data_IF_858331396639
#
_entry.id   IF_858331396639
#
_cell.length_a   1.000
_cell.length_b   1.000
_cell.length_c   1.000
_cell.angle_alpha   90.00
_cell.angle_beta   90.00
_cell.angle_gamma   90.00
#
_symmetry.space_group_name_H-M   'P 1'
#
loop_
_entity.id
_entity.type
_entity.pdbx_description
1 polymer ?
#
# COMPACT_ATOMS: atom_id res chain seq x y z
N UNK A 1 -30.62 1.90 -21.91
CA UNK A 1 -29.72 3.20 -23.48
C UNK A 1 -29.22 4.57 -22.22
N UNK A 2 -28.19 4.96 -22.31
CA UNK A 2 -28.24 6.27 -21.56
C UNK A 2 -28.79 7.53 -22.31
N UNK A 3 -29.71 8.40 -21.38
CA UNK A 3 -30.35 9.36 -21.96
C UNK A 3 -29.52 10.81 -22.02
N UNK A 4 -28.58 11.14 -21.89
CA UNK A 4 -27.42 12.09 -21.91
C UNK A 4 -26.31 11.59 -21.48
N UNK A 5 -25.33 12.62 -21.95
CA UNK A 5 -23.82 12.30 -21.68
C UNK A 5 -23.40 12.18 -20.01
N UNK A 6 -24.52 12.98 -19.58
CA UNK A 6 -24.36 13.29 -17.86
C UNK A 6 -24.39 12.17 -17.16
N UNK A 7 -25.91 11.45 -18.10
CA UNK A 7 -26.05 9.87 -17.15
C UNK A 7 -24.73 8.89 -17.12
N UNK A 8 -24.20 8.71 -18.56
CA UNK A 8 -22.82 8.12 -18.59
C UNK A 8 -21.45 8.73 -17.70
N UNK A 9 -21.36 9.47 -17.85
CA UNK A 9 -20.58 10.02 -16.75
C UNK A 9 -21.06 9.50 -15.49
N UNK A 10 -22.46 9.79 -14.93
CA UNK A 10 -22.65 9.81 -13.84
C UNK A 10 -22.31 7.85 -13.67
N UNK A 11 -22.12 7.07 -14.65
CA UNK A 11 -22.34 6.03 -14.61
C UNK A 11 -21.04 5.18 -14.50
N UNK A 12 -20.20 5.89 -15.30
CA UNK A 12 -18.91 6.05 -15.33
C UNK A 12 -18.14 5.95 -13.86
N UNK A 13 -18.57 6.95 -13.13
CA UNK A 13 -17.89 7.07 -12.28
C UNK A 13 -18.48 5.91 -10.76
N UNK A 14 -20.02 5.42 -11.07
CA UNK A 14 -20.61 4.76 -9.95
C UNK A 14 -19.42 3.02 -10.33
N UNK A 15 -19.25 3.00 -11.51
CA UNK A 15 -18.25 1.64 -11.83
C UNK A 15 -17.08 1.44 -11.16
N UNK A 16 -16.42 2.97 -11.34
CA UNK A 16 -14.77 3.36 -10.80
C UNK A 16 -15.19 3.54 -9.32
N UNK A 17 -16.33 3.42 -8.65
CA UNK A 17 -16.43 3.78 -7.39
C UNK A 17 -16.57 2.40 -6.83
N UNK A 18 -17.47 1.74 -7.54
CA UNK A 18 -17.52 0.03 -6.95
C UNK A 18 -16.13 0.04 -7.00
N UNK A 19 -15.60 -0.10 -8.28
CA UNK A 19 -14.45 -1.23 -8.50
C UNK A 19 -13.43 -0.85 -6.99
N UNK A 20 -13.16 0.13 -6.98
CA UNK A 20 -12.19 0.59 -5.85
C UNK A 20 -13.23 0.36 -4.72
N UNK A 21 -14.22 0.39 -3.98
CA UNK A 21 -14.49 -0.51 -3.13
C UNK A 21 -14.69 -2.55 -3.25
N UNK A 22 -14.97 -2.76 -3.95
CA UNK A 22 -14.57 -4.75 -4.13
C UNK A 22 -12.92 -4.80 -4.01
N UNK A 23 -11.92 -4.27 -4.82
CA UNK A 23 -10.62 -4.36 -4.48
C UNK A 23 -10.37 -4.04 -3.04
N UNK A 24 -10.53 -2.94 -2.37
CA UNK A 24 -10.54 -2.45 -1.22
C UNK A 24 -10.75 -3.86 -0.17
N UNK A 25 -12.15 -4.53 -0.18
CA UNK A 25 -12.85 -5.44 0.50
C UNK A 25 -11.95 -6.82 0.34
N UNK A 26 -11.38 -6.78 -0.87
CA UNK A 26 -10.51 -7.70 -1.59
C UNK A 26 -8.97 -7.79 -0.58
N UNK A 27 -8.21 -6.33 -0.36
CA UNK A 27 -7.45 -6.34 -0.22
C UNK A 27 -7.47 -6.65 1.32
N UNK A 28 -8.47 -6.22 2.16
CA UNK A 28 -9.03 -6.47 3.68
C UNK A 28 -9.04 -7.77 3.81
N UNK A 29 -9.72 -8.64 2.52
CA UNK A 29 -9.77 -10.33 3.51
C UNK A 29 -8.55 -10.66 3.27
N UNK A 30 -8.01 -10.78 2.28
CA UNK A 30 -6.31 -11.46 1.89
C UNK A 30 -5.51 -10.48 3.07
N UNK A 31 -5.74 -9.66 3.10
CA UNK A 31 -4.22 -9.29 4.23
C UNK A 31 -5.00 -10.06 5.97
N UNK A 32 -6.07 -10.13 6.07
CA UNK A 32 -6.98 -11.14 6.86
C UNK A 32 -6.27 -12.37 7.37
N UNK A 33 -5.66 -12.69 6.87
CA UNK A 33 -4.80 -14.32 6.59
C UNK A 33 -3.42 -14.43 7.14
N UNK A 34 -2.91 -12.99 6.98
CA UNK A 34 -1.73 -12.77 7.39
C UNK A 34 -1.92 -12.48 9.10
N UNK A 35 -1.46 -13.41 9.34
CA UNK A 35 -1.59 -13.00 11.02
C UNK A 35 -1.12 -11.91 11.76
N UNK A 36 0.39 -11.89 11.32
CA UNK A 36 1.17 -10.98 11.27
C UNK A 36 2.09 -10.27 10.10
N UNK A 37 1.95 -9.22 10.26
CA UNK A 37 2.58 -8.59 8.09
C UNK A 37 4.24 -8.76 9.05
N UNK A 38 5.23 -9.18 7.83
CA UNK A 38 6.52 -9.45 7.72
C UNK A 38 7.50 -7.93 7.93
N UNK A 39 8.20 -8.21 8.46
CA UNK A 39 9.30 -6.83 9.01
C UNK A 39 9.67 -6.86 7.17
N UNK A 40 9.39 -5.54 6.98
CA UNK A 40 9.73 -4.80 5.45
C UNK A 40 11.34 -4.74 5.45
N UNK A 41 11.82 -4.95 4.21
CA UNK A 41 12.92 -5.32 4.02
C UNK A 41 13.81 -3.89 3.81
N UNK A 42 14.92 -3.93 4.98
CA UNK A 42 15.98 -2.93 5.38
C UNK A 42 15.08 -1.86 6.43
N UNK A 43 13.89 -1.73 6.75
CA UNK A 43 13.15 -1.01 7.81
C UNK A 43 13.72 -1.71 9.72
N UNK A 44 13.44 -0.84 10.61
CA UNK A 44 14.00 -1.29 11.78
C UNK A 44 12.59 -1.37 12.46
N UNK A 45 11.74 -0.60 11.86
CA UNK A 45 10.07 -0.39 13.16
C UNK A 45 9.24 -0.71 12.34
N UNK A 46 9.27 -0.87 10.90
CA UNK A 46 8.21 -1.17 9.46
C UNK A 46 7.95 -2.24 9.29
N UNK A 47 6.69 -3.01 9.63
CA UNK A 47 6.38 -4.08 8.82
C UNK A 47 4.84 -4.03 8.04
N UNK A 48 5.18 -4.85 7.09
CA UNK A 48 4.00 -4.46 5.94
C UNK A 48 4.93 -5.59 4.32
N UNK A 49 3.76 -5.58 3.54
CA UNK A 49 4.75 -6.35 2.40
C UNK A 49 4.64 -4.78 1.32
N UNK A 50 6.04 -5.19 0.97
CA UNK A 50 6.24 -4.29 -0.07
C UNK A 50 5.42 -4.38 -1.79
N UNK A 51 5.00 -2.69 -1.86
CA UNK A 51 3.84 -2.57 -2.97
C UNK A 51 4.84 -2.15 -4.14
N UNK A 52 5.02 -2.77 -5.48
CA UNK A 52 5.51 -2.29 -6.46
C UNK A 52 4.54 -0.94 -7.26
N UNK A 53 5.64 0.37 -6.78
CA UNK A 53 4.20 1.70 -7.27
C UNK A 53 3.94 1.15 -8.75
N UNK A 54 2.05 1.74 -9.39
CA UNK A 54 2.01 1.79 -10.70
C UNK A 54 2.61 2.93 -11.48
N UNK A 55 2.69 2.38 -12.36
CA UNK A 55 3.66 3.44 -13.40
C UNK A 55 3.12 4.63 -13.29
N UNK A 56 3.90 5.65 -13.15
CA UNK A 56 3.68 7.40 -13.40
C UNK A 56 3.13 7.98 -11.17
N UNK A 57 3.52 6.46 -10.88
CA UNK A 57 3.17 7.22 -9.36
C UNK A 57 3.81 8.56 -9.17
N UNK A 58 3.65 9.11 -8.23
CA UNK A 58 4.47 9.95 -7.22
C UNK A 58 5.28 9.66 -6.15
N UNK A 59 4.73 8.13 -5.92
CA UNK A 59 4.66 7.70 -4.12
C UNK A 59 5.78 7.43 -4.57
N UNK A 60 6.82 7.09 -3.47
CA UNK A 60 8.10 5.88 -3.19
C UNK A 60 7.81 4.87 -2.66
N UNK A 61 8.62 4.17 -1.35
CA UNK A 61 7.79 2.71 -1.08
C UNK A 61 6.37 2.75 -0.56
N UNK A 62 5.63 1.98 -1.22
CA UNK A 62 4.39 1.44 -0.92
C UNK A 62 4.44 0.62 -0.40
N UNK A 63 3.34 0.17 0.76
CA UNK A 63 3.14 -1.04 1.87
C UNK A 63 1.89 -0.85 1.89
N UNK A 64 1.78 -2.43 1.84
CA UNK A 64 0.28 -2.91 2.90
C UNK A 64 0.27 -3.03 4.10
N UNK A 65 0.19 -1.86 5.07
CA UNK A 65 -0.31 -2.21 6.09
C UNK A 65 -1.69 -3.29 7.02
N UNK A 66 -2.00 -2.93 8.00
CA UNK A 66 -3.19 -3.86 8.76
C UNK A 66 -4.15 -3.21 7.91
N UNK A 67 -5.14 -4.33 8.21
CA UNK A 67 -6.21 -4.21 7.48
C UNK A 67 -6.59 -3.84 5.86
N UNK A 68 -5.11 -4.12 4.72
CA UNK A 68 -5.40 -3.82 3.59
C UNK A 68 -5.26 -2.28 3.66
N UNK A 69 -4.87 -1.42 4.40
CA UNK A 69 -4.24 -0.06 4.40
C UNK A 69 -2.81 -0.07 3.14
N UNK A 70 -3.30 1.14 2.58
CA UNK A 70 -1.99 1.47 1.88
C UNK A 70 -0.73 2.73 2.30
N UNK A 71 0.03 2.37 2.56
CA UNK A 71 0.78 3.27 3.27
C UNK A 71 2.30 3.67 2.14
N UNK A 72 2.70 4.99 2.66
CA UNK A 72 4.21 4.99 1.44
C UNK A 72 5.00 5.32 3.14
N UNK A 73 6.25 4.73 3.04
CA UNK A 73 7.27 4.67 3.88
C UNK A 73 8.38 5.90 3.51
N UNK A 74 8.33 7.01 4.50
CA UNK A 74 9.16 7.80 4.39
C UNK A 74 10.31 7.38 5.20
N UNK A 75 11.51 7.17 4.88
CA UNK A 75 12.33 7.10 5.37
C UNK A 75 14.11 8.42 5.40
N UNK A 76 13.73 9.19 6.72
CA UNK A 76 14.37 10.38 7.12
C UNK A 76 15.60 9.95 8.20
N UNK A 77 16.78 10.97 8.27
CA UNK A 77 17.90 10.57 9.12
C UNK A 77 18.14 12.10 9.90
N UNK A 78 17.82 11.86 11.08
CA UNK A 78 18.47 13.28 11.96
C UNK A 78 19.78 13.83 11.83
N UNK A 79 20.61 14.85 11.28
CA UNK A 79 21.38 15.38 10.87
C UNK A 79 22.32 15.41 12.02
N UNK A 80 21.95 15.37 13.11
CA UNK A 80 22.18 16.07 14.88
C UNK A 80 22.53 14.58 15.05
N UNK A 81 22.31 13.54 15.01
CA UNK A 81 22.27 12.49 15.66
C UNK A 81 23.35 11.59 14.67
N UNK A 82 23.15 12.14 13.58
CA UNK A 82 24.60 11.60 12.71
C UNK A 82 26.02 12.25 12.67
N UNK A 83 25.66 13.56 13.46
CA UNK A 83 26.97 14.34 13.21
C UNK A 83 27.62 13.56 14.85
N UNK A 84 26.69 13.48 15.45
CA UNK A 84 27.36 12.60 16.81
C UNK A 84 27.62 11.46 16.70
N UNK A 85 27.63 10.84 15.89
CA UNK A 85 27.88 9.04 15.41
C UNK A 85 26.99 7.96 16.43
N UNK A 86 25.76 8.79 15.92
CA UNK A 86 24.90 8.30 17.18
C UNK A 86 24.27 6.73 16.62
N UNK A 87 23.83 5.80 17.62
CA UNK A 87 23.11 4.90 17.48
C UNK A 87 22.14 4.59 15.80
N UNK A 88 21.96 3.82 15.18
CA UNK A 88 21.16 3.48 14.23
C UNK A 88 19.99 4.03 13.98
N UNK A 89 19.57 2.97 15.15
CA UNK A 89 17.94 3.89 15.58
C UNK A 89 17.68 4.92 16.18
N UNK A 90 18.83 5.99 16.56
CA UNK A 90 18.56 7.39 16.74
C UNK A 90 18.08 8.25 15.58
N UNK A 91 19.61 7.14 14.63
CA UNK A 91 20.00 8.67 12.62
C UNK A 91 19.12 8.62 12.41
N UNK A 92 17.89 7.16 12.45
CA UNK A 92 16.83 6.53 11.37
C UNK A 92 15.47 6.77 11.85
N UNK A 93 14.77 7.76 11.35
CA UNK A 93 13.25 7.84 10.97
C UNK A 93 12.73 7.08 10.01
N UNK A 94 11.27 6.31 10.65
CA UNK A 94 10.77 5.84 9.48
C UNK A 94 9.14 6.51 9.69
N UNK A 95 8.38 6.57 9.13
CA UNK A 95 7.44 7.07 9.05
C UNK A 95 6.36 6.57 7.72
N UNK A 96 5.21 6.12 8.32
CA UNK A 96 4.15 5.31 7.25
C UNK A 96 3.32 6.41 7.32
N UNK A 97 3.08 7.08 5.97
CA UNK A 97 1.73 8.07 5.74
C UNK A 97 0.70 7.15 5.25
N UNK A 98 -0.47 7.80 5.13
CA UNK A 98 -1.82 6.68 4.48
C UNK A 98 -1.77 7.53 3.17
N UNK A 99 -1.89 6.55 2.32
CA UNK A 99 -2.57 6.85 0.56
C UNK A 99 -3.67 6.95 1.09
N UNK A 100 -3.66 8.67 1.33
CA UNK A 100 -5.70 9.24 0.88
C UNK A 100 -5.50 9.79 -0.98
N UNK A 101 -5.98 8.22 -1.67
CA UNK A 101 -6.46 8.14 -3.15
C UNK A 101 -7.37 8.16 -3.20
N UNK A 102 -7.75 8.95 -4.29
CA UNK A 102 -9.61 9.05 -4.68
C UNK A 102 -9.85 7.31 -5.18
N UNK A 103 -11.19 6.86 -5.96
CA UNK A 103 -11.30 5.82 -6.72
C UNK A 103 -10.56 5.53 -7.59
N UNK A 104 -10.03 6.93 -8.36
CA UNK A 104 -9.31 6.72 -9.81
C UNK A 104 -7.72 6.41 -9.84
N UNK A 105 -7.45 6.80 -8.62
CA UNK A 105 -5.83 6.68 -8.15
C UNK A 105 -5.81 5.73 -7.37
N UNK A 106 -7.20 4.83 -6.64
CA UNK A 106 -6.80 3.89 -5.79
C UNK A 106 -6.48 2.47 -6.35
N UNK A 107 -7.72 2.28 -7.33
CA UNK A 107 -7.68 1.03 -8.10
C UNK A 107 -6.18 0.57 -8.36
N UNK A 108 -5.17 1.20 -9.31
CA UNK A 108 -3.86 0.79 -9.75
C UNK A 108 -3.31 0.35 -8.63
N UNK A 109 -3.27 0.82 -7.47
CA UNK A 109 -2.46 0.85 -6.49
C UNK A 109 -3.03 -0.33 -5.80
N UNK A 110 -4.01 -0.48 -5.41
CA UNK A 110 -5.06 -1.76 -4.56
C UNK A 110 -5.03 -3.11 -5.68
N UNK A 111 -5.07 -2.78 -7.01
CA UNK A 111 -4.18 -4.05 -7.84
C UNK A 111 -2.96 -4.52 -7.25
N UNK A 112 -1.82 -3.89 -7.53
CA UNK A 112 -0.91 -3.81 -7.51
C UNK A 112 -0.53 -4.34 -5.82
N UNK A 113 -1.13 -4.18 -5.02
CA UNK A 113 -1.00 -4.31 -3.66
C UNK A 113 -1.48 -6.08 -3.57
N UNK A 114 -2.68 -6.13 -4.28
CA UNK A 114 -3.63 -7.33 -3.90
C UNK A 114 -2.22 -8.50 -5.01
N UNK A 115 -1.49 -7.94 -5.87
CA UNK A 115 -0.58 -9.49 -6.46
C UNK A 115 0.10 -9.45 -5.53
N UNK A 116 0.89 -8.30 -4.94
CA UNK A 116 2.21 -8.62 -3.64
C UNK A 116 1.29 -9.65 -2.44
N UNK A 117 0.31 -9.01 -2.16
CA UNK A 117 -0.14 -9.69 -0.88
C UNK A 117 -0.39 -11.47 -1.08
N UNK A 118 -0.89 -11.28 -2.87
CA UNK A 118 -0.97 -13.40 -3.01
C UNK A 118 0.10 -13.49 -2.99
N UNK A 119 1.34 -12.70 -3.50
CA UNK A 119 2.78 -13.57 -3.97
C UNK A 119 3.14 -13.77 -2.90
N UNK A 120 2.70 -12.95 -1.63
CA UNK A 120 3.70 -13.07 0.07
C UNK A 120 2.79 -14.64 0.19
N UNK A 121 1.48 -14.53 0.36
CA UNK A 121 0.72 -15.63 0.75
C UNK A 121 1.17 -16.99 0.08
N UNK A 122 1.07 -17.45 -1.36
CA UNK A 122 1.73 -18.26 -1.87
C UNK A 122 3.37 -18.73 -1.74
N UNK A 123 4.36 -17.72 -1.45
CA UNK A 123 5.70 -17.91 -1.05
C UNK A 123 5.58 -18.64 0.53
N UNK A 124 4.11 -18.43 1.00
CA UNK A 124 4.49 -19.19 2.60
C UNK A 124 3.91 -20.26 2.69
N UNK A 125 3.06 -20.91 1.19
CA UNK A 125 2.70 -22.22 1.12
C UNK A 125 3.49 -23.16 0.41
N UNK A 126 4.45 -22.81 0.21
CA UNK A 126 5.49 -23.83 -0.15
C UNK A 126 6.51 -24.40 0.33
N UNK A 127 6.75 -23.86 1.85
CA UNK A 127 7.48 -24.34 3.34
C UNK A 127 6.90 -25.53 4.12
N UNK A 128 5.69 -26.03 3.93
CA UNK A 128 5.31 -27.19 4.76
C UNK A 128 5.30 -28.69 3.75
#
# INVERSE_FOLDING_TARGET
MFNSHFEQLAFTNAIVDRTANELKEILINLTSEIGQLPPFPGAMFTYGIEVEPPKGSNFGCIIVGEKGNLYELILSFDDNALAKNSAPTEIRNEELNLLELDSIEFIPHAYAAIQAVINYLNKGSIQE
#
